data_IF_300723961825
#
_entry.id   IF_300723961825
#
_cell.length_a   1.000
_cell.length_b   1.000
_cell.length_c   1.000
_cell.angle_alpha   90.00
_cell.angle_beta   90.00
_cell.angle_gamma   90.00
#
_symmetry.space_group_name_H-M   'P 1'
#
loop_
_entity.id
_entity.type
_entity.pdbx_description
1 polymer ?
#
# COMPACT_ATOMS: atom_id res chain seq x y z
N UNK A 1 -8.27 1.94 24.43
CA UNK A 1 -7.81 0.60 23.72
C UNK A 1 -9.33 -0.08 23.21
N UNK A 2 -8.76 0.31 21.72
CA UNK A 2 -10.04 -0.41 21.48
C UNK A 2 -10.13 -1.50 21.44
N UNK A 3 -11.23 -1.98 21.71
CA UNK A 3 -11.31 -3.66 22.22
C UNK A 3 -11.09 -4.50 20.47
N UNK A 4 -9.98 -5.45 20.81
CA UNK A 4 -10.12 -6.85 19.24
C UNK A 4 -11.08 -7.02 18.40
N UNK A 5 -12.35 -7.00 19.24
CA UNK A 5 -13.65 -8.09 18.54
C UNK A 5 -14.41 -6.76 17.99
N UNK A 6 -14.33 -5.69 18.03
CA UNK A 6 -15.52 -4.47 17.26
C UNK A 6 -14.03 -3.54 16.01
N UNK A 7 -12.99 -3.99 16.18
CA UNK A 7 -12.71 -3.00 15.07
C UNK A 7 -12.52 -3.77 13.77
N UNK A 8 -13.04 -2.84 12.83
CA UNK A 8 -13.06 -3.17 11.65
C UNK A 8 -11.43 -2.89 10.97
N UNK A 9 -10.25 -2.17 11.60
CA UNK A 9 -9.02 -2.11 11.51
C UNK A 9 -8.24 -3.15 11.80
N UNK A 10 -8.36 -3.85 12.21
CA UNK A 10 -7.53 -4.62 12.93
C UNK A 10 -6.97 -4.02 14.49
N UNK A 11 -6.04 -5.06 14.69
CA UNK A 11 -5.22 -4.62 16.31
C UNK A 11 -4.40 -3.74 16.09
N UNK A 12 -4.57 -2.50 16.61
CA UNK A 12 -4.11 -1.53 17.08
C UNK A 12 -3.13 -0.95 18.13
N UNK A 13 -1.65 -1.17 18.35
CA UNK A 13 -1.07 -0.76 19.25
C UNK A 13 -0.79 1.34 19.32
N UNK A 14 -0.64 1.73 18.28
CA UNK A 14 -0.60 3.14 18.04
C UNK A 14 -0.78 3.85 17.24
N UNK A 15 -1.11 5.05 16.72
CA UNK A 15 -1.69 5.56 15.61
C UNK A 15 -0.84 7.18 15.97
N UNK A 16 0.04 7.05 14.35
CA UNK A 16 1.01 8.42 13.72
C UNK A 16 -0.04 9.11 13.24
N UNK A 17 0.11 10.48 12.84
CA UNK A 17 0.78 11.13 11.73
C UNK A 17 2.21 11.32 11.69
N UNK A 18 2.61 10.92 10.04
CA UNK A 18 3.92 11.20 9.83
C UNK A 18 4.04 12.00 8.85
N UNK A 19 5.03 12.39 8.42
CA UNK A 19 5.56 12.95 7.23
C UNK A 19 7.26 13.02 7.24
N UNK A 20 7.61 13.01 6.21
CA UNK A 20 9.34 12.86 5.67
C UNK A 20 9.44 14.07 5.98
N UNK A 21 10.84 14.45 6.57
CA UNK A 21 11.60 15.27 7.11
C UNK A 21 12.17 16.24 5.35
N UNK A 22 12.57 14.76 4.77
CA UNK A 22 13.30 15.10 3.33
C UNK A 22 12.73 15.70 2.20
N UNK A 23 12.99 16.63 1.49
CA UNK A 23 12.75 17.47 0.91
C UNK A 23 12.77 16.67 -0.70
N UNK A 24 13.88 15.36 -0.60
CA UNK A 24 14.02 14.85 -1.96
C UNK A 24 12.69 13.76 -1.91
N UNK A 25 12.08 13.20 -0.99
CA UNK A 25 11.29 12.30 -0.72
C UNK A 25 9.81 13.09 -1.43
N UNK A 26 9.69 14.08 -0.25
CA UNK A 26 8.66 15.41 -0.37
C UNK A 26 8.34 15.16 -1.95
N UNK A 27 9.69 15.44 -3.13
CA UNK A 27 9.35 15.76 -4.25
C UNK A 27 8.86 15.36 -5.24
N UNK A 28 9.19 14.10 -4.47
CA UNK A 28 8.43 12.83 -5.73
C UNK A 28 6.83 12.78 -5.29
N UNK A 29 6.88 11.48 -6.36
CA UNK A 29 4.90 11.12 -6.58
C UNK A 29 4.86 10.97 -4.88
N UNK A 30 5.09 11.04 -4.10
CA UNK A 30 4.24 10.74 -2.78
C UNK A 30 2.70 11.14 -2.96
N UNK A 31 1.94 9.99 -2.50
CA UNK A 31 0.35 10.05 -2.01
C UNK A 31 -0.14 10.89 -1.24
N UNK A 32 0.90 11.27 -0.01
CA UNK A 32 0.45 11.58 1.30
C UNK A 32 2.35 12.55 1.56
N UNK A 33 2.26 12.39 3.18
CA UNK A 33 3.86 12.96 3.89
C UNK A 33 4.94 12.47 3.81
N UNK A 34 4.58 10.94 2.49
CA UNK A 34 6.29 10.29 2.39
C UNK A 34 6.93 9.17 3.51
N UNK A 35 5.78 8.91 4.40
CA UNK A 35 6.53 8.38 5.94
C UNK A 35 6.98 7.14 5.60
N UNK A 36 5.81 6.45 4.49
CA UNK A 36 6.57 4.96 4.57
C UNK A 36 7.81 4.95 3.84
N UNK A 37 8.37 5.95 2.25
CA UNK A 37 9.72 6.01 2.10
C UNK A 37 10.98 6.34 2.97
N UNK A 38 10.05 6.83 3.68
CA UNK A 38 10.98 7.62 4.92
C UNK A 38 11.57 6.91 5.43
N UNK A 39 10.69 6.04 6.64
CA UNK A 39 10.85 4.83 7.42
C UNK A 39 11.92 3.46 6.81
N UNK A 40 11.40 3.34 5.30
CA UNK A 40 12.49 2.14 4.87
C UNK A 40 13.65 2.92 4.50
N UNK A 41 13.95 4.09 4.29
CA UNK A 41 15.51 4.57 4.19
C UNK A 41 15.67 4.49 5.61
N UNK A 42 15.04 5.00 6.34
CA UNK A 42 16.29 4.96 7.78
C UNK A 42 16.62 3.70 8.12
N UNK A 43 15.37 2.44 7.77
CA UNK A 43 15.80 1.17 7.85
C UNK A 43 16.85 0.27 7.48
N UNK A 44 17.12 0.75 6.20
CA UNK A 44 18.37 0.64 5.17
C UNK A 44 19.24 1.07 5.60
N UNK A 45 19.40 2.73 5.71
CA UNK A 45 20.61 3.28 6.31
C UNK A 45 21.18 2.25 7.69
N UNK A 46 20.15 2.12 8.35
CA UNK A 46 20.79 1.53 9.87
C UNK A 46 21.23 -0.23 9.96
N UNK A 47 20.72 -0.52 8.88
CA UNK A 47 21.20 -1.71 8.38
C UNK A 47 19.99 -2.68 8.93
N UNK A 48 19.15 -2.25 9.36
CA UNK A 48 17.36 -3.07 9.30
C UNK A 48 17.08 -3.49 8.63
N UNK A 49 17.55 -3.74 7.46
CA UNK A 49 16.99 -4.46 6.39
C UNK A 49 18.09 -4.45 5.39
N UNK A 50 18.05 -5.35 4.72
CA UNK A 50 18.74 -5.42 3.45
C UNK A 50 18.45 -5.20 2.23
N UNK A 51 16.63 -4.85 2.39
CA UNK A 51 16.24 -4.79 1.00
C UNK A 51 15.04 -4.89 1.05
N UNK A 52 14.17 -3.41 0.18
CA UNK A 52 12.65 -3.52 0.14
C UNK A 52 12.31 -4.18 -0.78
N UNK A 53 11.28 -5.14 -0.70
CA UNK A 53 10.24 -5.58 -2.00
C UNK A 53 9.07 -4.79 -2.03
N UNK A 54 8.99 -4.38 -3.51
CA UNK A 54 7.56 -3.47 -3.34
C UNK A 54 7.22 -3.43 -5.16
N UNK A 55 6.28 -3.11 -5.37
CA UNK A 55 5.73 -3.08 -6.81
C UNK A 55 6.21 -1.24 -7.78
N UNK A 56 6.68 -1.54 -8.67
CA UNK A 56 7.14 -0.47 -9.17
C UNK A 56 6.63 -0.37 -10.69
N UNK A 57 5.97 0.59 -11.31
CA UNK A 57 5.42 0.85 -12.52
C UNK A 57 6.19 1.06 -13.63
N UNK A 58 6.06 0.36 -14.34
CA UNK A 58 7.24 0.06 -15.90
C UNK A 58 6.77 1.07 -16.75
N UNK A 59 5.10 1.03 -17.22
CA UNK A 59 4.78 1.74 -18.61
C UNK A 59 3.41 1.72 -18.69
N UNK A 60 2.87 3.01 -19.34
CA UNK A 60 1.17 2.78 -18.62
C UNK A 60 0.63 2.53 -17.17
N UNK A 61 0.44 1.49 -17.03
CA UNK A 61 -0.91 0.67 -16.22
C UNK A 61 0.10 -0.56 -15.39
N UNK A 62 1.36 -0.92 -16.20
CA UNK A 62 1.74 -2.33 -16.26
C UNK A 62 2.68 -1.86 -15.16
N UNK A 63 2.92 -3.32 -14.36
CA UNK A 63 3.70 -2.83 -12.82
C UNK A 63 4.69 -4.28 -12.61
N UNK A 64 6.08 -4.25 -12.20
CA UNK A 64 6.84 -5.58 -11.98
C UNK A 64 6.85 -5.04 -10.40
N UNK A 65 7.31 -6.79 -9.64
CA UNK A 65 7.63 -6.40 -8.62
C UNK A 65 9.20 -5.81 -8.58
N UNK A 66 9.87 -5.09 -7.76
CA UNK A 66 11.35 -4.63 -7.83
C UNK A 66 11.99 -5.12 -6.15
N UNK A 67 13.36 -5.42 -6.05
CA UNK A 67 13.86 -5.02 -4.68
C UNK A 67 14.35 -3.24 -4.78
N UNK A 68 14.43 -2.58 -4.01
CA UNK A 68 15.11 -1.72 -4.07
C UNK A 68 16.08 -1.84 -2.81
N UNK A 69 17.70 -1.76 -2.83
CA UNK A 69 18.82 -1.84 -1.41
C UNK A 69 19.31 -0.78 -1.29
N UNK A 70 18.92 0.69 -2.10
CA UNK A 70 19.99 1.92 -2.26
C UNK A 70 18.18 2.76 -1.85
N UNK A 71 18.69 4.07 -1.09
CA UNK A 71 17.46 5.41 -1.39
C UNK A 71 17.12 5.43 -2.71
N UNK A 72 18.06 5.47 -3.85
CA UNK A 72 17.95 5.67 -5.04
C UNK A 72 16.89 4.88 -5.53
N UNK A 73 17.07 3.66 -5.53
CA UNK A 73 16.45 2.47 -5.88
C UNK A 73 14.60 2.64 -5.25
N UNK A 74 15.32 2.67 -4.36
CA UNK A 74 13.48 3.04 -3.78
C UNK A 74 12.82 4.51 -3.74
N UNK A 75 13.41 5.66 -3.82
CA UNK A 75 12.73 6.15 -4.33
C UNK A 75 11.86 6.30 -5.80
N UNK A 76 12.89 5.33 -6.84
CA UNK A 76 12.30 5.33 -8.49
C UNK A 76 11.07 3.96 -8.20
N UNK A 77 10.67 3.78 -6.43
CA UNK A 77 9.14 2.98 -6.56
C UNK A 77 8.27 3.72 -6.56
N UNK A 78 8.50 5.02 -5.68
CA UNK A 78 7.20 6.21 -5.21
C UNK A 78 6.50 6.16 -6.45
N UNK A 79 5.25 6.04 -5.79
CA UNK A 79 4.00 6.71 -6.84
C UNK A 79 2.93 5.57 -6.68
N UNK A 80 1.38 5.83 -6.94
CA UNK A 80 0.85 5.25 -7.53
C UNK A 80 0.68 4.13 -8.88
N UNK A 81 0.19 2.47 -8.28
CA UNK A 81 0.94 1.75 -9.49
C UNK A 81 -0.25 1.32 -9.96
N UNK A 82 -1.64 1.36 -8.97
CA UNK A 82 -3.09 0.58 -9.60
C UNK A 82 -2.67 -0.71 -11.10
N UNK A 83 -1.74 -0.71 -10.73
CA UNK A 83 -1.29 -2.23 -11.70
C UNK A 83 -1.50 -3.54 -10.55
N UNK A 84 -2.31 -5.04 -11.28
CA UNK A 84 -1.83 -6.19 -10.42
C UNK A 84 -0.61 -6.45 -11.16
N UNK A 85 0.51 -6.68 -9.86
CA UNK A 85 1.61 -7.49 -9.65
C UNK A 85 1.43 -8.71 -9.56
N UNK A 86 1.84 -10.17 -9.48
CA UNK A 86 1.79 -10.72 -9.59
C UNK A 86 2.95 -11.09 -8.59
N UNK A 87 3.06 -10.48 -6.67
CA UNK A 87 3.93 -10.24 -6.56
C UNK A 87 4.42 -11.06 -5.25
N UNK A 88 3.75 -12.34 -4.84
CA UNK A 88 3.39 -13.75 -3.89
C UNK A 88 4.39 -14.88 -5.03
N UNK A 89 3.91 -14.72 -5.84
CA UNK A 89 4.84 -15.67 -7.06
C UNK A 89 5.89 -15.38 -7.28
N UNK A 90 6.57 -13.97 -6.95
CA UNK A 90 7.85 -13.46 -7.85
C UNK A 90 8.84 -13.01 -6.83
N UNK A 91 8.76 -13.13 -5.70
CA UNK A 91 8.86 -12.61 -4.38
C UNK A 91 9.92 -13.26 -3.82
N UNK A 92 9.68 -14.66 -3.76
CA UNK A 92 11.03 -15.58 -3.21
C UNK A 92 12.41 -15.76 -4.53
N UNK A 93 11.32 -15.93 -5.57
CA UNK A 93 12.52 -15.33 -6.34
C UNK A 93 13.50 -14.46 -6.16
N UNK A 94 12.88 -13.30 -6.24
CA UNK A 94 13.90 -12.15 -6.06
C UNK A 94 14.29 -11.66 -5.12
N UNK A 95 13.91 -12.50 -3.35
CA UNK A 95 14.77 -12.65 -2.16
C UNK A 95 15.55 -13.08 -2.66
N UNK A 96 16.12 -14.66 -2.88
CA UNK A 96 16.73 -15.50 -3.24
C UNK A 96 17.98 -15.06 -4.54
N UNK A 97 17.29 -14.39 -5.45
CA UNK A 97 18.48 -13.88 -6.44
C UNK A 97 19.15 -12.58 -5.96
N UNK A 98 18.79 -11.72 -5.17
CA UNK A 98 19.43 -10.95 -4.16
C UNK A 98 20.09 -11.16 -3.43
N UNK A 99 20.20 -12.57 -2.42
CA UNK A 99 20.75 -12.58 -1.98
C UNK A 99 19.82 -12.01 -0.17
N UNK A 100 18.77 -11.42 0.06
CA UNK A 100 18.57 -10.88 0.95
C UNK A 100 18.06 -11.79 1.92
N UNK A 101 18.30 -11.00 3.10
CA UNK A 101 18.01 -12.49 4.21
C UNK A 101 16.86 -11.46 5.72
N UNK A 102 16.93 -10.03 5.46
CA UNK A 102 16.21 -9.44 6.32
C UNK A 102 15.40 -8.19 5.10
N UNK A 103 13.92 -8.57 4.49
CA UNK A 103 13.50 -7.63 3.80
C UNK A 103 12.21 -6.80 4.49
N UNK A 104 12.30 -5.59 3.78
CA UNK A 104 10.47 -5.14 4.08
C UNK A 104 9.66 -4.94 2.97
N UNK A 105 8.56 -6.12 3.01
CA UNK A 105 8.01 -5.67 1.91
C UNK A 105 6.62 -4.43 2.02
N UNK A 106 6.07 -3.81 1.04
CA UNK A 106 5.46 -3.01 0.98
C UNK A 106 4.41 -3.27 -0.12
N UNK A 107 3.12 -3.63 0.95
CA UNK A 107 1.66 -4.12 -0.10
C UNK A 107 0.71 -4.15 -0.24
N UNK A 108 -0.07 -4.76 -0.45
CA UNK A 108 -1.69 -4.27 -0.31
C UNK A 108 -2.25 -4.85 1.01
N UNK A 109 -3.52 -4.92 1.46
CA UNK A 109 -3.74 -5.73 2.51
C UNK A 109 -4.18 -7.03 2.04
N UNK A 110 -4.06 -7.74 0.99
CA UNK A 110 -4.92 -8.69 0.52
C UNK A 110 -3.07 -9.86 0.69
N UNK A 111 -2.10 -8.90 0.17
CA UNK A 111 -0.64 -9.20 0.10
C UNK A 111 0.03 -9.39 1.54
N UNK A 112 -0.50 -8.40 2.31
CA UNK A 112 -0.14 -8.36 3.63
C UNK A 112 -0.85 -9.60 4.26
N UNK A 113 -2.07 -9.76 4.48
CA UNK A 113 -2.38 -11.05 4.77
C UNK A 113 -1.09 -12.58 4.41
N UNK A 114 -1.42 -12.51 2.89
CA UNK A 114 -0.26 -13.65 2.47
C UNK A 114 0.88 -13.65 3.21
N UNK A 115 1.76 -12.68 3.01
CA UNK A 115 3.16 -12.63 3.70
C UNK A 115 3.02 -12.79 5.37
N UNK A 116 2.30 -11.94 5.95
CA UNK A 116 2.01 -12.66 7.31
C UNK A 116 1.87 -13.86 7.73
N UNK A 117 1.13 -14.81 6.91
CA UNK A 117 0.87 -16.25 7.21
C UNK A 117 1.71 -16.99 7.07
N UNK A 118 2.26 -16.54 5.66
CA UNK A 118 3.86 -17.49 5.56
C UNK A 118 4.56 -17.26 6.39
N UNK A 119 5.02 -15.30 6.54
CA UNK A 119 5.90 -15.33 8.30
C UNK A 119 5.43 -16.64 9.68
N UNK A 120 4.24 -16.00 9.96
CA UNK A 120 3.71 -16.23 11.27
C UNK A 120 3.06 -17.68 11.14
N UNK A 121 2.97 -18.23 10.21
CA UNK A 121 2.53 -19.79 10.17
C UNK A 121 3.28 -21.03 8.82
N UNK A 122 4.16 -20.54 8.58
CA UNK A 122 5.37 -21.04 7.75
C UNK A 122 5.26 -22.55 7.83
N UNK A 123 4.32 -23.54 6.43
CA UNK A 123 4.12 -24.75 6.46
C UNK A 123 5.48 -25.56 5.75
N UNK A 124 5.51 -24.97 4.49
CA UNK A 124 6.69 -25.64 3.95
C UNK A 124 8.12 -24.76 3.47
N UNK A 125 7.49 -23.35 4.07
CA UNK A 125 8.47 -21.73 3.28
C UNK A 125 8.89 -21.51 4.33
N UNK A 126 9.55 -21.94 5.48
CA UNK A 126 10.09 -21.25 6.20
C UNK A 126 11.07 -20.65 6.44
N UNK A 127 12.14 -20.76 5.17
CA UNK A 127 13.48 -20.18 5.18
C UNK A 127 12.91 -18.85 4.21
N UNK A 128 11.29 -18.70 3.74
CA UNK A 128 11.27 -17.39 2.75
C UNK A 128 10.50 -16.61 4.04
N UNK A 129 9.62 -17.26 4.81
CA UNK A 129 9.11 -16.62 5.66
C UNK A 129 9.88 -15.70 6.81
N UNK A 130 10.74 -16.43 7.55
CA UNK A 130 11.63 -15.88 8.32
C UNK A 130 13.01 -14.64 7.82
N UNK A 131 12.77 -14.75 6.41
CA UNK A 131 13.48 -13.37 5.61
C UNK A 131 12.47 -12.14 5.71
N UNK A 132 11.30 -11.95 6.23
CA UNK A 132 10.26 -10.81 5.93
C UNK A 132 10.30 -10.27 7.50
N UNK A 133 11.76 -9.30 7.42
CA UNK A 133 11.55 -8.57 8.39
C UNK A 133 10.59 -7.48 9.29
N UNK A 134 9.71 -6.64 7.65
CA UNK A 134 8.85 -6.15 7.87
C UNK A 134 7.66 -5.69 6.95
N UNK A 135 6.37 -6.15 7.28
CA UNK A 135 5.05 -5.78 6.30
C UNK A 135 4.43 -4.54 6.18
N UNK A 136 5.04 -3.86 5.66
CA UNK A 136 4.14 -2.28 5.59
C UNK A 136 3.01 -2.60 4.54
N UNK A 137 1.84 -2.55 4.59
CA UNK A 137 0.49 -2.74 4.46
C UNK A 137 -0.21 -0.91 3.67
N UNK A 138 0.04 -0.46 2.28
CA UNK A 138 -0.72 0.56 2.11
C UNK A 138 -2.68 0.39 1.96
N UNK A 139 -3.43 1.47 2.49
CA UNK A 139 -4.70 1.20 2.71
C UNK A 139 -4.72 0.81 1.29
N UNK A 140 -5.95 0.06 1.18
CA UNK A 140 -6.71 0.31 -0.51
C UNK A 140 -7.76 -0.11 -0.62
N UNK A 141 -9.04 0.46 -1.42
CA UNK A 141 -9.97 0.27 -1.34
C UNK A 141 -10.22 -0.83 -2.61
N UNK A 142 -9.54 -0.86 -3.50
CA UNK A 142 -9.76 -1.62 -4.91
C UNK A 142 -8.60 -1.59 -5.92
N UNK A 143 -8.15 -2.04 -6.63
CA UNK A 143 -7.79 -2.05 -7.99
C UNK A 143 -8.66 -2.51 -8.95
N UNK A 144 -8.61 -2.16 -10.75
CA UNK A 144 -9.18 -2.28 -11.48
C UNK A 144 -8.64 -3.81 -12.39
N UNK A 145 -9.45 -4.73 -12.67
CA UNK A 145 -9.57 -5.34 -13.68
C UNK A 145 -8.58 -5.20 -15.09
N UNK A 146 -7.30 -5.16 -15.04
CA UNK A 146 -6.02 -4.05 -16.44
C UNK A 146 -6.93 -4.49 -17.22
N UNK A 147 -7.17 -5.71 -18.13
CA UNK A 147 -7.10 -5.67 -19.47
C UNK A 147 -8.64 -4.67 -19.34
N UNK A 148 -8.99 -5.12 -18.41
CA UNK A 148 -11.21 -4.66 -18.87
C UNK A 148 -11.33 -3.30 -19.12
N UNK A 149 -10.53 -2.77 -17.92
CA UNK A 149 -10.31 -1.00 -17.49
C UNK A 149 -9.43 -0.19 -18.91
N UNK A 150 -8.39 -0.80 -19.29
CA UNK A 150 -7.59 -0.59 -20.78
C UNK A 150 -8.36 -0.24 -21.61
N UNK A 151 -9.54 -1.76 -22.01
CA UNK A 151 -10.35 -1.55 -22.69
C UNK A 151 -11.36 -0.48 -22.81
N UNK A 152 -11.69 -0.33 -21.89
CA UNK A 152 -12.69 0.57 -21.66
C UNK A 152 -12.32 2.41 -22.16
N UNK A 153 -11.10 2.11 -21.49
CA UNK A 153 -10.49 3.68 -21.37
C UNK A 153 -10.24 3.89 -23.29
N UNK A 154 -10.13 2.62 -23.95
CA UNK A 154 -9.81 2.69 -25.49
C UNK A 154 -11.19 2.94 -26.04
N UNK A 155 -12.00 2.14 -25.58
CA UNK A 155 -13.22 2.30 -26.21
C UNK A 155 -13.70 3.11 -26.09
N UNK A 156 -13.92 3.96 -24.71
CA UNK A 156 -15.03 5.01 -24.57
C UNK A 156 -13.82 6.44 -24.66
N UNK A 157 -12.86 6.34 -24.43
CA UNK A 157 -12.40 7.65 -24.57
C UNK A 157 -10.91 8.13 -25.66
N UNK A 158 -11.25 6.93 -26.27
CA UNK A 158 -9.41 6.84 -26.97
C UNK A 158 -8.57 6.97 -26.27
N UNK A 159 -8.28 6.46 -25.21
CA UNK A 159 -6.95 6.32 -24.07
C UNK A 159 -6.42 5.01 -24.78
N UNK A 160 -5.16 5.22 -24.67
CA UNK A 160 -4.27 3.82 -24.66
C UNK A 160 -3.86 3.37 -23.18
N UNK A 161 -3.43 1.96 -23.01
CA UNK A 161 -3.20 1.93 -21.77
C UNK A 161 -1.58 2.59 -21.19
N UNK A 162 -1.09 2.41 -22.58
CA UNK A 162 0.63 2.60 -22.59
C UNK A 162 0.42 4.48 -21.85
N UNK A 163 -0.73 5.32 -22.10
CA UNK A 163 -0.48 6.78 -22.50
C UNK A 163 -0.77 7.05 -21.10
N UNK A 164 -1.26 6.30 -20.08
CA UNK A 164 -2.21 6.67 -18.65
C UNK A 164 -0.59 6.71 -18.23
N UNK A 165 -0.54 8.50 -17.31
CA UNK A 165 0.69 8.54 -16.61
C UNK A 165 0.38 8.71 -15.45
N UNK A 166 -0.82 8.72 -15.01
CA UNK A 166 -1.08 8.61 -13.43
C UNK A 166 -2.66 8.16 -13.11
N UNK A 167 -3.18 7.64 -12.20
CA UNK A 167 -4.38 7.44 -11.60
C UNK A 167 -4.37 8.23 -9.89
N UNK A 168 -5.43 8.30 -10.06
CA UNK A 168 -5.37 9.36 -8.42
C UNK A 168 -7.18 9.56 -8.09
N UNK A 169 -7.46 8.91 -6.87
CA UNK A 169 -8.39 8.67 -6.53
C UNK A 169 -9.04 10.09 -5.99
N UNK A 170 -9.99 10.75 -5.87
CA UNK A 170 -10.39 11.91 -5.41
C UNK A 170 -11.71 12.15 -4.44
N UNK A 171 -12.24 11.35 -3.02
CA UNK A 171 -14.08 11.54 -3.01
C UNK A 171 -14.28 10.20 -3.77
N UNK A 172 -15.25 10.40 -4.50
CA UNK A 172 -15.69 9.38 -5.30
C UNK A 172 -15.17 9.61 -6.79
N UNK A 173 -14.54 10.55 -7.66
CA UNK A 173 -14.13 10.73 -8.56
C UNK A 173 -12.56 9.48 -9.13
N UNK A 174 -12.24 8.94 -9.80
CA UNK A 174 -11.18 8.58 -10.52
C UNK A 174 -10.74 9.57 -11.53
N UNK A 175 -9.30 10.39 -11.29
CA UNK A 175 -8.59 11.23 -12.48
C UNK A 175 -7.54 10.02 -13.18
N UNK A 176 -7.86 9.72 -14.22
CA UNK A 176 -6.89 9.21 -15.14
C UNK A 176 -5.96 10.58 -16.10
N UNK A 177 -4.59 10.83 -15.54
CA UNK A 177 -3.77 11.43 -15.87
C UNK A 177 -2.97 11.01 -17.29
N UNK A 178 -3.14 11.59 -18.67
CA UNK A 178 -2.77 11.51 -19.38
C UNK A 178 -2.06 12.41 -20.51
N UNK A 179 -1.75 12.21 -21.96
CA UNK A 179 -0.52 13.34 -22.67
C UNK A 179 -1.86 14.50 -22.99
N UNK A 180 -3.09 14.13 -22.87
CA UNK A 180 -3.52 14.97 -23.41
C UNK A 180 -4.56 15.84 -22.62
N UNK A 181 -4.53 15.55 -21.21
CA UNK A 181 -5.06 15.53 -19.99
C UNK A 181 -5.73 14.97 -18.73
N UNK A 182 -6.53 15.29 -18.34
CA UNK A 182 -6.89 14.25 -16.76
C UNK A 182 -8.96 14.07 -17.51
N UNK A 183 -8.90 12.75 -17.95
CA UNK A 183 -9.97 12.03 -17.86
C UNK A 183 -10.75 11.68 -16.01
N UNK A 184 -11.73 12.60 -16.10
CA UNK A 184 -12.54 12.27 -14.94
C UNK A 184 -13.93 11.20 -14.82
N UNK A 185 -13.78 10.28 -13.86
CA UNK A 185 -14.02 8.70 -13.70
C UNK A 185 -15.66 9.05 -12.79
N UNK A 186 -16.40 8.52 -12.53
CA UNK A 186 -16.77 8.32 -11.38
C UNK A 186 -16.81 7.07 -10.81
N UNK A 187 -16.88 6.89 -9.72
CA UNK A 187 -17.07 5.63 -8.87
C UNK A 187 -17.92 4.37 -9.67
N UNK A 188 -19.07 5.00 -9.44
CA UNK A 188 -20.43 4.33 -9.85
C UNK A 188 -20.09 3.80 -11.49
N UNK A 189 -19.71 4.64 -12.36
CA UNK A 189 -19.45 4.27 -13.60
C UNK A 189 -18.79 3.04 -13.87
N UNK A 190 -17.18 3.08 -13.44
CA UNK A 190 -15.82 2.03 -13.26
C UNK A 190 -15.98 1.30 -12.44
N UNK A 191 -17.79 0.77 -11.67
CA UNK A 191 -17.40 0.05 -10.50
C UNK A 191 -17.48 -1.41 -11.11
N UNK A 192 -17.59 -1.86 -12.19
CA UNK A 192 -18.13 -2.90 -13.03
C UNK A 192 -16.17 -3.50 -13.58
N UNK A 193 -15.59 -2.26 -13.58
CA UNK A 193 -14.17 -2.58 -14.10
C UNK A 193 -13.20 -3.00 -12.89
N UNK A 194 -13.89 -2.78 -11.71
CA UNK A 194 -13.08 -3.32 -10.26
C UNK A 194 -12.62 -4.90 -10.70
N UNK A 195 -11.40 -5.31 -10.02
CA UNK A 195 -10.75 -6.39 -10.05
C UNK A 195 -12.19 -7.20 -9.02
N UNK A 196 -12.31 -8.73 -9.74
CA UNK A 196 -13.56 -9.35 -8.97
C UNK A 196 -13.00 -9.79 -7.16
N UNK A 197 -11.74 -10.37 -7.17
CA UNK A 197 -11.08 -10.09 -5.96
C UNK A 197 -11.16 -9.05 -5.07
N UNK A 198 -11.57 -7.88 -5.35
CA UNK A 198 -11.04 -6.74 -5.03
C UNK A 198 -12.87 -6.33 -4.06
N UNK A 199 -13.78 -7.18 -5.11
CA UNK A 199 -15.12 -6.58 -4.60
C UNK A 199 -15.62 -7.51 -3.55
N UNK A 200 -15.02 -8.96 -3.41
CA UNK A 200 -15.12 -9.56 -2.02
C UNK A 200 -14.22 -9.34 -0.75
N UNK A 201 -13.42 -8.28 -0.98
CA UNK A 201 -12.23 -7.99 0.07
C UNK A 201 -12.74 -7.45 1.33
N UNK A 202 -12.27 -7.79 2.48
CA UNK A 202 -12.81 -7.16 3.39
C UNK A 202 -11.87 -6.79 4.43
N UNK A 203 -10.37 -6.33 3.90
CA UNK A 203 -9.19 -6.04 4.61
C UNK A 203 -8.84 -4.74 4.00
N UNK A 204 -9.57 -3.47 4.52
CA UNK A 204 -9.17 -2.18 4.12
C UNK A 204 -7.34 -1.45 4.38
N UNK A 205 -7.14 -2.12 5.41
CA UNK A 205 -5.69 -1.44 6.55
C UNK A 205 -4.63 -2.43 6.02
N UNK A 206 -4.62 -3.97 6.07
CA UNK A 206 -3.89 -4.78 6.15
C UNK A 206 -3.88 -5.17 7.21
N UNK A 207 -4.38 -5.67 7.57
CA UNK A 207 -4.57 -6.29 9.00
C UNK A 207 -3.74 -7.33 9.76
N UNK A 208 -2.97 -8.09 9.15
CA UNK A 208 -1.89 -8.66 9.07
C UNK A 208 -0.59 -8.21 8.75
N UNK A 209 -0.31 -6.42 8.48
CA UNK A 209 0.96 -6.40 8.62
C UNK A 209 1.65 -5.44 9.89
N UNK A 210 3.18 -4.97 10.17
CA UNK A 210 3.14 -4.45 11.06
C UNK A 210 3.23 -3.04 11.26
N UNK A 211 3.08 -2.92 9.95
CA UNK A 211 2.44 -1.03 9.71
C UNK A 211 1.79 -0.98 8.48
N UNK A 212 0.36 -0.32 8.85
CA UNK A 212 -0.21 -0.17 8.06
C UNK A 212 -0.86 1.26 7.80
N UNK A 213 -0.32 1.98 6.49
CA UNK A 213 -0.03 3.41 5.99
C UNK A 213 -1.19 3.65 4.94
N UNK A 214 -1.58 5.31 5.28
CA UNK A 214 -3.02 5.68 4.23
C UNK A 214 -3.05 6.99 4.09
N UNK A 215 -3.61 7.65 3.93
CA UNK A 215 -3.84 8.83 3.36
C UNK A 215 -4.94 8.95 3.86
N UNK A 216 -4.86 10.51 5.22
CA UNK A 216 -6.56 10.71 5.33
C UNK A 216 -6.79 12.60 4.48
N UNK A 217 -7.68 12.34 4.40
CA UNK A 217 -8.29 13.56 3.38
C UNK A 217 -8.41 15.07 4.22
N UNK A 218 -8.30 14.77 5.27
CA UNK A 218 -8.84 15.92 6.99
C UNK A 218 -7.58 16.32 6.89
N UNK A 219 -6.17 15.77 6.52
CA UNK A 219 -4.88 16.19 6.97
C UNK A 219 -3.76 15.84 5.46
N UNK A 220 -3.98 16.71 4.33
CA UNK A 220 -2.93 16.63 3.43
C UNK A 220 -1.59 17.25 3.77
N UNK A 221 -0.77 16.15 2.91
CA UNK A 221 0.61 16.33 3.19
C UNK A 221 0.86 15.26 4.53
N UNK A 222 0.00 14.60 5.30
CA UNK A 222 0.52 13.76 6.45
C UNK A 222 0.07 12.03 6.12
N UNK A 223 0.65 11.34 6.31
CA UNK A 223 0.23 9.91 6.81
C UNK A 223 -0.13 9.39 7.08
N UNK A 224 -1.06 8.55 7.75
CA UNK A 224 -1.55 7.70 8.79
C UNK A 224 -0.91 6.61 8.75
N UNK A 225 -0.25 6.56 10.20
CA UNK A 225 0.58 4.81 9.90
C UNK A 225 -0.70 4.57 11.28
N UNK A 226 -0.87 3.35 11.13
CA UNK A 226 -1.28 2.44 12.07
C UNK A 226 -0.09 1.35 12.57
N UNK A 227 0.95 1.66 14.29
CA UNK A 227 1.66 0.10 14.20
C UNK A 227 0.88 -0.98 14.80
N UNK A 228 1.22 -1.90 14.37
CA UNK A 228 0.35 -2.88 14.94
C UNK A 228 1.07 -3.74 16.02
N UNK A 229 2.30 -3.62 16.44
CA UNK A 229 3.27 -4.21 17.31
C UNK A 229 3.93 -3.64 17.62
N UNK A 230 4.98 -3.85 18.84
CA UNK A 230 6.04 -3.18 19.12
C UNK A 230 7.32 -2.91 18.48
N UNK A 231 7.48 -3.97 17.58
CA UNK A 231 8.93 -3.60 16.63
C UNK A 231 8.38 -2.42 15.53
N UNK A 232 7.06 -2.57 15.18
CA UNK A 232 6.76 -1.43 14.32
C UNK A 232 6.66 -0.10 14.76
N UNK A 233 6.05 0.24 16.28
CA UNK A 233 6.27 1.30 17.35
C UNK A 233 7.62 1.69 17.16
N UNK A 234 8.40 0.63 17.70
CA UNK A 234 9.76 1.08 18.00
C UNK A 234 10.51 1.38 16.45
N UNK A 235 10.09 1.24 15.20
CA UNK A 235 10.81 1.21 14.05
C UNK A 235 10.28 2.83 13.90
N UNK A 236 8.93 3.09 14.16
CA UNK A 236 8.43 4.19 13.97
C UNK A 236 9.16 5.76 14.60
N UNK A 237 8.96 5.34 16.04
CA UNK A 237 9.92 6.36 16.91
C UNK A 237 11.42 6.59 17.06
N UNK A 238 11.76 5.38 16.19
CA UNK A 238 13.23 5.97 15.94
C UNK A 238 13.56 6.11 14.62
N UNK A 239 13.21 6.42 13.56
CA UNK A 239 12.86 7.05 12.72
C UNK A 239 12.67 8.12 12.88
N UNK A 240 11.51 8.66 13.91
CA UNK A 240 11.23 9.71 14.04
C UNK A 240 12.81 10.71 14.99
N UNK A 241 13.32 9.89 16.01
CA UNK A 241 14.40 10.30 16.87
C UNK A 241 15.54 10.81 15.90
N UNK A 242 15.86 10.04 14.89
CA UNK A 242 16.83 10.01 13.74
C UNK A 242 16.43 11.22 13.00
N UNK A 243 15.68 11.67 12.66
CA UNK A 243 15.31 13.00 12.58
C UNK A 243 14.45 12.92 10.59
N UNK A 244 14.56 11.32 10.43
CA UNK A 244 13.82 10.66 9.33
C UNK A 244 12.47 10.93 8.49
N UNK A 245 11.68 11.00 9.87
CA UNK A 245 10.00 11.65 9.76
C UNK A 245 9.51 12.11 11.21
N UNK A 246 8.94 13.69 10.95
CA UNK A 246 7.88 14.51 11.78
C UNK A 246 7.02 13.12 12.12
N UNK A 247 6.53 13.40 13.31
CA UNK A 247 5.18 12.39 14.00
C UNK A 247 4.07 13.10 14.80
N UNK A 248 3.00 12.94 15.02
CA UNK A 248 2.30 13.49 15.66
C UNK A 248 1.48 12.53 16.38
N UNK A 249 0.21 12.67 17.17
CA UNK A 249 -0.81 11.71 17.28
C UNK A 249 -1.45 11.62 16.30
N UNK A 250 -2.21 10.37 15.77
CA UNK A 250 -2.96 10.52 14.71
C UNK A 250 -4.32 9.46 15.50
N UNK A 251 -4.16 9.43 16.26
CA UNK A 251 -5.76 8.73 17.46
C UNK A 251 -6.84 9.49 17.12
N UNK A 252 -6.49 10.81 17.12
CA UNK A 252 -7.83 11.52 16.60
C UNK A 252 -8.66 11.48 15.26
N UNK A 253 -8.01 10.57 14.10
CA UNK A 253 -8.22 10.54 12.58
C UNK A 253 -9.04 9.18 12.24
N UNK A 254 -8.75 8.31 13.58
CA UNK A 254 -8.96 6.88 13.57
C UNK A 254 -10.44 6.51 12.74
N UNK A 255 -11.26 7.83 13.46
CA UNK A 255 -12.82 7.53 12.85
C UNK A 255 -12.42 7.83 11.13
N UNK A 256 -12.36 7.79 10.55
CA UNK A 256 -11.68 8.24 9.16
C UNK A 256 -11.67 7.12 8.30
N UNK A 257 -10.71 6.37 9.36
CA UNK A 257 -10.03 5.29 8.79
C UNK A 257 -11.43 4.06 9.02
N UNK A 258 -12.12 4.00 9.92
CA UNK A 258 -12.82 2.96 10.41
C UNK A 258 -14.20 3.20 9.40
N UNK A 259 -14.23 4.66 9.21
CA UNK A 259 -15.47 4.71 7.59
C UNK A 259 -15.12 3.79 6.56
N UNK A 260 -13.96 4.30 6.60
CA UNK A 260 -13.05 3.86 5.05
C UNK A 260 -13.29 2.13 5.28
N UNK A 261 -12.63 1.50 6.51
CA UNK A 261 -13.22 -0.35 6.34
C UNK A 261 -14.51 -0.41 6.44
N UNK A 262 -14.98 0.49 6.99
CA UNK A 262 -16.46 0.19 6.76
C UNK A 262 -17.47 -0.19 5.81
N UNK A 263 -16.74 0.98 5.14
CA UNK A 263 -17.59 1.01 3.50
C UNK A 263 -16.69 -0.16 2.63
N UNK A 264 -15.96 -0.48 2.86
CA UNK A 264 -15.48 -1.90 2.18
C UNK A 264 -15.62 -3.19 2.41
N UNK A 265 -16.00 -3.50 3.58
CA UNK A 265 -16.92 -4.37 4.23
C UNK A 265 -17.80 -4.93 3.72
N UNK A 266 -18.65 -3.50 3.86
CA UNK A 266 -20.16 -3.17 3.47
C UNK A 266 -20.46 -4.00 2.07
N UNK A 267 -19.43 -3.15 1.48
CA UNK A 267 -19.17 -3.10 -0.35
C UNK A 267 -18.95 -4.84 -0.19
N UNK A 268 -17.79 -5.96 0.43
CA UNK A 268 -17.45 -6.69 0.13
C UNK A 268 -18.69 -7.99 0.68
N UNK A 269 -19.11 -7.69 1.91
CA UNK A 269 -20.52 -8.51 2.11
C UNK A 269 -22.05 -8.89 1.24
N UNK A 270 -21.96 -7.00 0.60
CA UNK A 270 -23.14 -7.28 -0.81
C UNK A 270 -22.95 -8.01 -2.02
N UNK A 271 -21.60 -8.16 -1.64
CA UNK A 271 -20.96 -8.90 -3.47
C UNK A 271 -21.19 -10.05 -3.19
N UNK A 272 -20.51 -10.79 -2.17
CA UNK A 272 -20.38 -12.14 -1.58
C UNK A 272 -21.72 -12.66 -1.29
N UNK A 273 -23.13 -11.91 -0.72
CA UNK A 273 -24.23 -11.98 -1.04
C UNK A 273 -25.00 -12.94 -2.24
N UNK A 274 -24.20 -12.17 -3.24
CA UNK A 274 -24.82 -12.36 -4.98
C UNK A 274 -24.18 -13.49 -5.91
N UNK A 275 -22.96 -14.00 -4.52
CA UNK A 275 -22.16 -15.08 -5.27
C UNK A 275 -22.45 -16.25 -5.19
N UNK A 276 -23.70 -16.72 -4.34
CA UNK A 276 -24.26 -17.75 -4.06
C UNK A 276 -25.77 -17.53 -4.42
#
# INVERSE_FOLDING_TARGET
>A
MINVADSFVGHVLNIYLAKATDGEVLNTKVASGGAVTAILNYALDEGLIDGVVTAKRTNGLEGKAVVARSRKELLATVGNKWSIVPFASRIKTKIEENNLNQVAVVCLPCQAQFFGQMRDFPMLETDFGERIEYIISLFCMGTFAFETFINYLHMNHGIKGRDVRDIVLRGDVIEVHHPRGVLRLSIREIYRYLQVGCLVCTDYTGSWSDISAGVVETKPGWTILIARNKKADELIKNAKKRGYIEVRDGSPFIGDVITGAREKLARSQKNMMCLF
#
